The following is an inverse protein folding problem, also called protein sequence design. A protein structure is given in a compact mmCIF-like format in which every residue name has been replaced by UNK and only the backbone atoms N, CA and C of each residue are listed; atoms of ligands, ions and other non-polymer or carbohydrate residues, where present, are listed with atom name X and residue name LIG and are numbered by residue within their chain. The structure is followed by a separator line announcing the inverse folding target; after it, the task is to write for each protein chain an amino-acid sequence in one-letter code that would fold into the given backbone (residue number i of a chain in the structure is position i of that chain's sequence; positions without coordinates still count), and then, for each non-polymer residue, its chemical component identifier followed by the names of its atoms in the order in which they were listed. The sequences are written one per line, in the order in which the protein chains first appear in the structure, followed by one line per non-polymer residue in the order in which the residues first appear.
data_IF_510979527395
#
_entry.id   IF_510979527395
#
_cell.length_a   1.000
_cell.length_b   1.000
_cell.length_c   1.000
_cell.angle_alpha   90.00
_cell.angle_beta   90.00
_cell.angle_gamma   90.00
#
_symmetry.space_group_name_H-M   'P 1'
#
loop_
_entity.id
_entity.type
_entity.pdbx_description
1 polymer ?
#
# COMPACT_ATOMS: atom_id res chain seq x y z
N UNK A 1 -10.46 -1.99 -3.50
CA UNK A 1 -8.69 -0.95 -4.25
C UNK A 1 -8.91 0.55 -4.57
N UNK A 2 -10.43 0.53 -4.83
CA UNK A 2 -11.46 1.98 -5.53
C UNK A 2 -11.57 2.63 -4.38
N UNK A 3 -11.68 2.17 -3.07
CA UNK A 3 -11.73 3.10 -2.10
C UNK A 3 -10.40 4.06 -1.56
N UNK A 4 -9.30 3.75 -1.95
CA UNK A 4 -7.59 4.14 -2.25
C UNK A 4 -7.45 5.29 -3.51
N UNK A 5 -7.85 4.91 -4.39
CA UNK A 5 -7.84 5.33 -5.27
C UNK A 5 -9.19 6.66 -5.41
N UNK A 6 -10.03 6.48 -4.77
CA UNK A 6 -10.66 7.77 -4.56
C UNK A 6 -10.45 8.94 -3.68
N UNK A 7 -9.33 8.41 -2.36
CA UNK A 7 -8.76 9.40 -1.76
C UNK A 7 -8.38 10.19 -2.44
N UNK A 8 -8.52 11.64 -2.20
CA UNK A 8 -7.88 13.27 -3.20
C UNK A 8 -6.52 13.00 -2.72
N UNK A 9 -5.99 13.89 -3.90
CA UNK A 9 -4.82 13.74 -4.11
C UNK A 9 -3.91 15.15 -2.92
N UNK A 10 -4.67 15.88 -2.89
CA UNK A 10 -4.76 17.20 -1.73
C UNK A 10 -4.57 16.40 -0.62
N UNK A 11 -5.31 15.34 -0.29
CA UNK A 11 -5.36 14.50 1.21
C UNK A 11 -3.79 14.12 1.77
N UNK A 12 -3.58 13.43 0.24
CA UNK A 12 -1.83 12.83 0.27
C UNK A 12 -0.48 13.77 0.58
N UNK A 13 -1.23 14.56 -0.32
CA UNK A 13 -0.49 16.09 -0.05
C UNK A 13 -0.24 16.28 1.30
N UNK A 14 -0.90 16.60 2.05
CA UNK A 14 -1.02 17.30 3.40
C UNK A 14 -0.88 15.91 4.30
N UNK A 15 -0.44 15.02 3.85
CA UNK A 15 0.14 14.02 4.98
C UNK A 15 1.80 13.73 4.54
N UNK A 16 1.99 14.28 3.78
CA UNK A 16 3.59 14.73 3.34
C UNK A 16 4.53 15.08 4.05
N UNK A 17 5.86 14.70 4.17
CA UNK A 17 6.43 15.79 4.99
C UNK A 17 7.97 15.17 5.04
N UNK A 18 8.56 15.50 3.36
CA UNK A 18 9.42 14.82 3.13
C UNK A 18 11.04 15.61 3.75
N UNK A 19 10.42 16.66 4.57
CA UNK A 19 11.54 17.06 5.10
C UNK A 19 12.09 17.42 6.54
N UNK A 20 10.76 16.67 7.18
CA UNK A 20 10.65 16.06 8.79
C UNK A 20 10.45 17.42 9.31
N UNK A 21 9.98 18.16 9.03
CA UNK A 21 9.53 19.78 10.04
C UNK A 21 8.62 19.56 11.01
N UNK A 22 8.19 18.73 11.62
CA UNK A 22 8.20 18.40 12.95
C UNK A 22 9.10 17.98 13.75
N UNK A 23 10.37 17.59 13.33
CA UNK A 23 11.14 16.47 13.69
C UNK A 23 10.98 15.26 14.34
N UNK A 24 9.86 14.50 14.17
CA UNK A 24 9.50 13.23 14.61
C UNK A 24 10.49 12.30 13.82
N UNK A 25 10.89 12.18 13.33
CA UNK A 25 11.90 11.24 12.50
C UNK A 25 11.60 10.71 11.22
N UNK A 26 10.34 10.79 10.76
CA UNK A 26 9.76 10.22 9.75
C UNK A 26 9.22 11.05 8.56
N UNK A 27 9.88 10.73 7.41
CA UNK A 27 10.33 11.89 6.46
C UNK A 27 8.93 11.13 4.81
N UNK A 28 8.23 10.69 5.37
CA UNK A 28 6.70 10.57 4.46
C UNK A 28 7.07 11.09 3.14
N UNK A 29 6.74 10.95 2.14
CA UNK A 29 7.24 11.53 0.57
C UNK A 29 6.04 10.56 -0.09
N UNK A 30 5.76 11.52 -0.98
CA UNK A 30 4.79 11.45 -2.18
C UNK A 30 5.63 10.90 -3.52
N UNK A 31 5.43 9.22 -3.84
CA UNK A 31 5.51 9.16 -4.97
C UNK A 31 5.09 10.06 -6.36
N UNK A 32 5.39 10.42 -7.38
CA UNK A 32 4.83 11.30 -8.51
C UNK A 32 5.35 10.34 -9.49
N UNK A 33 4.37 9.59 -10.34
CA UNK A 33 4.46 9.09 -11.75
C UNK A 33 3.49 9.68 -12.42
N UNK A 34 3.85 9.09 -14.15
CA UNK A 34 3.71 9.63 -15.07
C UNK A 34 1.86 8.89 -15.37
N UNK A 35 1.29 9.58 -16.18
CA UNK A 35 0.10 8.64 -16.63
C UNK A 35 0.14 8.62 -17.82
N UNK A 36 0.22 7.28 -18.23
CA UNK A 36 0.75 6.75 -19.73
C UNK A 36 -0.63 7.34 -20.50
N UNK A 37 -1.70 7.42 -20.10
CA UNK A 37 -2.93 8.18 -21.38
C UNK A 37 -2.49 9.89 -21.60
N UNK A 38 -2.56 10.25 -20.50
CA UNK A 38 -2.61 11.96 -20.19
C UNK A 38 -1.05 12.28 -20.51
N UNK A 39 0.03 11.90 -19.91
CA UNK A 39 1.41 11.98 -19.84
C UNK A 39 1.71 13.70 -18.39
N UNK A 40 0.33 13.80 -17.81
CA UNK A 40 0.37 14.03 -16.61
C UNK A 40 1.17 13.62 -15.49
N UNK A 41 1.79 14.39 -14.61
CA UNK A 41 2.11 13.75 -13.40
C UNK A 41 1.09 13.59 -12.19
N UNK A 42 0.77 12.37 -11.75
CA UNK A 42 0.44 11.90 -10.73
C UNK A 42 0.46 11.68 -9.51
N UNK A 43 -0.15 11.45 -8.60
CA UNK A 43 0.43 10.68 -7.16
C UNK A 43 0.13 9.14 -7.39
N UNK A 44 1.37 8.80 -7.41
CA UNK A 44 1.39 6.77 -7.31
C UNK A 44 0.47 6.78 -5.83
N UNK A 45 -0.07 5.15 -6.12
CA UNK A 45 -0.71 4.36 -4.47
C UNK A 45 -1.01 2.81 -4.92
N UNK A 46 -0.27 2.08 -6.32
CA UNK A 46 -0.48 1.08 -6.51
C UNK A 46 0.78 0.28 -7.03
N UNK A 47 1.21 -0.80 -6.36
CA UNK A 47 2.31 -1.24 -6.09
C UNK A 47 2.98 -1.27 -4.53
N UNK A 48 4.33 -1.84 -4.96
CA UNK A 48 5.00 -2.22 -3.49
C UNK A 48 5.82 -0.37 -3.21
N UNK A 49 6.20 0.43 -4.22
CA UNK A 49 7.08 1.47 -4.20
C UNK A 49 5.94 2.42 -4.86
N UNK A 50 4.57 2.12 -4.68
CA UNK A 50 3.76 3.35 -5.27
C UNK A 50 3.55 3.94 -7.09
N UNK A 51 3.95 2.35 -7.44
CA UNK A 51 4.24 2.88 -9.15
C UNK A 51 3.33 3.38 -10.00
N UNK A 52 1.78 3.05 -9.24
CA UNK A 52 0.76 3.24 -10.33
C UNK A 52 -0.02 4.21 -9.77
N UNK A 53 -0.89 5.56 -10.34
CA UNK A 53 -1.85 6.24 -9.48
C UNK A 53 -3.11 5.83 -9.65
N UNK A 54 -3.84 4.98 -10.66
CA UNK A 54 -4.86 4.38 -10.77
C UNK A 54 -4.87 2.22 -10.90
N UNK A 55 -6.38 2.53 -10.42
CA UNK A 55 -6.53 0.80 -10.74
C UNK A 55 -6.40 0.31 -12.25
N UNK A 56 -6.73 1.25 -12.66
CA UNK A 56 -6.61 0.84 -14.21
C UNK A 56 -5.30 0.53 -14.50
N UNK A 57 -4.14 1.54 -14.51
CA UNK A 57 -3.05 1.40 -14.84
C UNK A 57 -2.17 0.47 -13.97
N UNK A 58 -2.49 -0.24 -12.64
CA UNK A 58 -1.76 -1.25 -11.76
C UNK A 58 -2.48 -2.46 -12.83
N UNK A 59 -3.29 -2.30 -13.23
CA UNK A 59 -4.24 -3.97 -14.12
C UNK A 59 -3.43 -4.04 -14.97
N UNK A 60 -3.62 -2.64 -15.68
CA UNK A 60 -2.70 -2.62 -17.49
C UNK A 60 -1.29 -3.06 -17.04
N UNK A 61 -0.63 -2.75 -15.96
CA UNK A 61 0.66 -3.17 -15.59
C UNK A 61 0.67 -4.76 -15.63
N UNK A 62 -0.05 -5.30 -14.85
CA UNK A 62 -0.14 -6.35 -14.32
C UNK A 62 0.27 -6.94 -15.91
N UNK A 63 -0.96 -6.57 -16.96
CA UNK A 63 -1.03 -7.69 -17.81
C UNK A 63 0.12 -7.35 -18.51
N UNK A 64 0.74 -6.22 -18.67
CA UNK A 64 2.24 -5.94 -19.79
C UNK A 64 3.22 -6.66 -18.76
N UNK A 65 3.44 -6.74 -17.96
CA UNK A 65 4.43 -6.53 -17.01
C UNK A 65 4.83 -8.26 -16.06
N UNK A 66 3.40 -8.83 -16.13
CA UNK A 66 3.64 -9.81 -15.16
C UNK A 66 3.25 -11.14 -16.25
N UNK A 67 2.20 -10.64 -17.00
CA UNK A 67 1.45 -11.86 -18.17
C UNK A 67 1.97 -11.60 -19.54
N UNK A 68 2.94 -10.57 -19.79
CA UNK A 68 3.09 -10.41 -21.35
C UNK A 68 2.28 -10.35 -22.10
N UNK A 69 0.98 -9.31 -22.04
CA UNK A 69 -0.14 -9.39 -22.76
C UNK A 69 -0.25 -8.01 -22.79
N UNK A 70 -0.30 -7.39 -24.14
CA UNK A 70 -0.66 -5.94 -24.14
C UNK A 70 -2.28 -5.35 -24.31
N UNK A 71 -1.94 -4.15 -24.16
CA UNK A 71 -3.37 -3.22 -24.07
C UNK A 71 -3.25 -2.40 -24.62
N UNK A 72 -4.26 -1.24 -25.00
CA UNK A 72 -4.52 0.16 -25.65
C UNK A 72 -3.23 1.02 -24.67
N UNK A 73 -3.41 1.20 -23.67
CA UNK A 73 -2.80 1.92 -22.41
C UNK A 73 -0.61 1.38 -22.47
N UNK A 74 -1.10 0.17 -22.72
CA UNK A 74 0.49 -0.85 -22.52
C UNK A 74 1.06 -1.51 -23.83
N UNK A 75 0.65 -0.68 -25.04
CA UNK A 75 1.02 -1.62 -26.36
C UNK A 75 2.30 -2.22 -26.87
N UNK A 76 3.39 -1.42 -25.95
CA UNK A 76 4.51 -2.15 -25.94
C UNK A 76 4.77 -3.21 -25.26
N UNK A 77 5.35 -4.70 -25.68
CA UNK A 77 6.31 -5.54 -24.37
C UNK A 77 6.85 -5.05 -23.35
N UNK A 78 6.55 -5.16 -22.40
CA UNK A 78 7.81 -4.90 -21.11
C UNK A 78 8.90 -6.22 -21.42
N UNK A 79 10.14 -5.30 -22.13
CA UNK A 79 10.80 -6.09 -22.63
C UNK A 79 11.84 -6.49 -21.70
N UNK A 80 11.87 -5.37 -20.75
CA UNK A 80 13.57 -5.06 -19.84
C UNK A 80 14.32 -5.14 -20.48
N UNK A 81 15.28 -4.77 -19.79
CA UNK A 81 17.30 -4.02 -20.22
C UNK A 81 17.62 -5.18 -21.12
N UNK A 82 17.49 -6.42 -20.72
CA UNK A 82 18.36 -7.70 -21.28
C UNK A 82 17.52 -8.18 -22.49
N UNK A 83 16.84 -7.87 -22.99
CA UNK A 83 16.18 -8.30 -24.28
C UNK A 83 15.50 -7.24 -25.32
N UNK A 84 15.62 -7.61 -26.51
CA UNK A 84 16.04 -6.63 -27.76
C UNK A 84 14.88 -7.54 -28.69
N UNK A 85 14.35 -8.37 -28.16
CA UNK A 85 13.27 -9.28 -29.17
C UNK A 85 12.41 -9.55 -28.79
N UNK A 86 11.02 -8.78 -27.81
CA UNK A 86 10.08 -9.60 -26.78
C UNK A 86 8.55 -9.73 -27.92
N UNK A 87 8.97 -9.58 -29.18
CA UNK A 87 7.62 -9.87 -29.91
C UNK A 87 7.40 -8.59 -30.50
N UNK A 88 6.21 -8.41 -31.03
CA UNK A 88 5.37 -6.81 -32.09
C UNK A 88 4.57 -6.01 -30.57
N UNK A 89 4.47 -4.88 -31.05
CA UNK A 89 3.57 -4.25 -29.83
C UNK A 89 2.17 -4.44 -30.67
N UNK A 90 1.41 -3.94 -30.35
CA UNK A 90 -0.12 -4.21 -30.45
C UNK A 90 -1.18 -4.49 -29.46
N UNK A 91 -2.38 -4.34 -29.86
CA UNK A 91 -3.48 -4.67 -28.40
C UNK A 91 -4.01 -5.87 -28.56
N UNK A 92 -3.72 -6.78 -27.62
CA UNK A 92 -4.11 -8.37 -27.85
C UNK A 92 -5.55 -7.92 -26.95
N UNK A 93 -5.67 -7.11 -25.97
CA UNK A 93 -6.71 -6.96 -24.68
C UNK A 93 -7.42 -5.99 -25.51
N UNK A 94 -9.20 -6.23 -25.83
CA UNK A 94 -9.46 -5.12 -25.90
C UNK A 94 -10.26 -4.25 -24.89
N UNK A 95 -10.37 -2.84 -25.05
CA UNK A 95 -10.32 -1.75 -23.65
C UNK A 95 -11.70 -2.49 -22.94
N UNK A 96 -12.81 -2.87 -23.37
CA UNK A 96 -14.09 -3.17 -22.73
C UNK A 96 -13.70 -4.63 -21.39
N UNK A 97 -12.87 -5.07 -21.88
CA UNK A 97 -12.60 -6.30 -21.11
C UNK A 97 -11.59 -6.04 -19.56
N UNK A 98 -10.78 -4.68 -20.17
CA UNK A 98 -10.01 -3.44 -19.37
C UNK A 98 -10.98 -2.92 -18.53
N UNK A 99 -12.07 -2.49 -18.91
CA UNK A 99 -12.79 -1.78 -18.66
C UNK A 99 -13.68 -2.90 -17.02
N UNK A 100 -14.36 -3.54 -17.47
CA UNK A 100 -14.65 -4.36 -16.41
C UNK A 100 -14.01 -4.93 -15.59
N UNK A 101 -13.37 -5.61 -15.60
CA UNK A 101 -12.21 -6.12 -14.82
C UNK A 101 -11.74 -5.18 -13.88
N UNK A 102 -11.21 -3.61 -14.15
CA UNK A 102 -11.11 -2.81 -13.52
C UNK A 102 -12.14 -2.04 -12.39
N UNK A 103 -13.40 -2.16 -13.12
CA UNK A 103 -14.76 -1.97 -12.16
C UNK A 103 -15.18 -2.96 -11.54
N UNK A 104 -14.30 -4.56 -11.15
CA UNK A 104 -14.88 -5.20 -10.76
C UNK A 104 -13.91 -5.13 -9.46
N UNK A 105 -12.17 -4.98 -9.31
CA UNK A 105 -11.25 -4.82 -8.66
C UNK A 105 -11.19 -3.46 -8.23
N UNK A 106 -11.93 -2.54 -8.62
CA UNK A 106 -12.49 -0.97 -8.07
C UNK A 106 -13.21 -1.16 -7.09
N UNK A 107 -14.17 -1.93 -7.18
CA UNK A 107 -15.55 -2.18 -6.31
C UNK A 107 -15.86 -3.47 -5.50
N UNK A 108 -14.56 -4.29 -5.85
CA UNK A 108 -14.40 -4.84 -4.58
C UNK A 108 -14.13 -4.64 -2.87
N UNK A 109 -15.31 -5.07 -2.38
CA UNK A 109 -15.71 -4.77 -0.81
C UNK A 109 -14.54 -5.18 0.10
N UNK A 110 -14.42 -4.04 1.01
CA UNK A 110 -13.04 -4.31 2.19
C UNK A 110 -14.02 -5.08 3.64
N UNK A 111 -13.63 -6.39 3.68
CA UNK A 111 -13.44 -7.12 4.47
C UNK A 111 -13.82 -6.48 6.19
N UNK A 112 -15.13 -6.71 6.83
CA UNK A 112 -15.28 -5.45 8.30
C UNK A 112 -14.08 -5.78 9.15
N UNK A 113 -14.13 -5.02 9.99
CA UNK A 113 -13.07 -5.21 11.30
C UNK A 113 -13.75 -6.14 11.97
N UNK A 114 -13.21 -6.69 12.76
CA UNK A 114 -13.70 -8.17 13.70
C UNK A 114 -13.47 -7.64 14.96
N UNK A 115 -14.09 -8.45 15.61
CA UNK A 115 -13.73 -8.14 17.44
C UNK A 115 -13.97 -6.36 17.82
N UNK A 116 -14.64 -5.78 17.56
CA UNK A 116 -14.88 -4.45 17.65
C UNK A 116 -15.14 -3.90 19.04
N UNK A 117 -15.48 -4.76 20.15
CA UNK A 117 -15.67 -4.86 21.04
C UNK A 117 -15.17 -5.40 22.37
N UNK A 118 -14.29 -6.14 21.46
CA UNK A 118 -13.49 -6.92 22.63
C UNK A 118 -12.39 -5.82 23.49
N UNK A 119 -12.37 -6.19 24.36
CA UNK A 119 -11.15 -5.35 25.46
C UNK A 119 -9.59 -5.18 25.26
N UNK A 120 -9.13 -6.65 25.03
CA UNK A 120 -7.51 -7.22 24.48
C UNK A 120 -7.54 -6.41 23.02
N UNK A 121 -8.68 -5.84 21.81
CA UNK A 121 -8.19 -5.35 20.58
C UNK A 121 -8.27 -4.02 20.80
N UNK A 122 -9.05 -3.66 21.57
CA UNK A 122 -9.13 -2.37 21.96
C UNK A 122 -7.75 -1.86 22.61
N UNK A 123 -7.06 -2.17 23.68
CA UNK A 123 -6.06 -2.44 24.20
C UNK A 123 -4.98 -2.27 23.10
N UNK A 124 -4.92 -3.32 22.26
CA UNK A 124 -4.01 -3.51 20.74
C UNK A 124 -4.14 -2.29 20.23
N UNK A 125 -5.20 -1.73 19.90
CA UNK A 125 -5.18 -0.44 19.15
C UNK A 125 -4.94 0.60 19.89
N UNK A 126 -4.87 0.97 20.82
CA UNK A 126 -4.05 2.17 21.92
C UNK A 126 -2.70 1.99 21.96
N UNK A 127 -2.22 0.80 22.33
CA UNK A 127 -0.89 0.33 21.98
C UNK A 127 -0.20 0.60 20.96
N UNK A 128 -1.09 0.21 19.58
CA UNK A 128 -0.49 0.34 17.97
C UNK A 128 -0.31 1.89 18.52
N UNK A 129 -1.21 2.89 18.68
CA UNK A 129 -1.06 4.48 18.46
C UNK A 129 0.11 4.90 19.59
N UNK A 130 -0.26 4.51 20.45
CA UNK A 130 1.17 4.76 21.82
C UNK A 130 2.46 4.59 20.99
N UNK A 131 2.22 3.24 20.52
CA UNK A 131 4.09 2.91 20.14
C UNK A 131 4.28 3.62 18.64
N UNK A 132 2.95 4.82 18.42
CA UNK A 132 3.89 5.61 16.98
C UNK A 132 3.28 4.68 16.31
N UNK A 133 2.78 3.37 15.68
CA UNK A 133 2.74 3.02 14.51
C UNK A 133 2.02 3.58 13.56
N UNK A 134 0.91 4.28 13.84
CA UNK A 134 -0.27 5.46 13.39
C UNK A 134 0.53 6.48 12.78
N UNK A 135 1.64 6.59 12.88
CA UNK A 135 2.15 7.51 12.03
C UNK A 135 2.64 7.76 10.98
N UNK A 136 2.60 6.36 10.47
CA UNK A 136 2.59 5.85 8.80
C UNK A 136 1.15 5.11 8.49
N UNK A 137 0.81 4.06 9.45
CA UNK A 137 -0.45 3.89 9.02
C UNK A 137 -1.65 4.33 10.10
N UNK A 138 -1.60 5.59 9.11
CA UNK A 138 -2.90 6.51 9.41
C UNK A 138 -4.13 6.14 9.41
N UNK A 139 -5.08 6.07 10.52
CA UNK A 139 -5.96 5.05 10.64
C UNK A 139 -7.68 5.27 9.76
N UNK A 140 -7.60 6.52 9.63
CA UNK A 140 -8.59 6.94 8.68
C UNK A 140 -8.55 7.92 8.06
N UNK A 141 -9.33 7.91 6.72
CA UNK A 141 -9.60 8.90 5.66
C UNK A 141 -10.01 8.96 4.78
N UNK A 142 -10.37 9.97 4.20
CA UNK A 142 -12.01 10.13 3.36
C UNK A 142 -11.75 10.14 2.06
N UNK A 143 -12.93 9.61 1.51
CA UNK A 143 -12.62 9.63 -0.22
C UNK A 143 -13.36 10.87 -0.50
N UNK A 144 -13.20 11.25 -2.22
CA UNK A 144 -13.36 12.41 -2.80
C UNK A 144 -14.64 12.24 -2.96
N UNK A 145 -15.28 13.22 -3.20
CA UNK A 145 -16.91 13.46 -4.00
C UNK A 145 -16.89 13.22 -5.29
N UNK A 146 -15.77 12.92 -6.31
CA UNK A 146 -15.86 13.09 -7.36
C UNK A 146 -14.85 11.40 -8.47
N UNK A 147 -15.25 10.38 -7.62
CA UNK A 147 -14.89 9.30 -8.37
C UNK A 147 -15.43 8.61 -8.79
N UNK A 148 -15.35 8.23 -10.23
CA UNK A 148 -15.85 7.82 -11.05
C UNK A 148 -17.32 7.10 -10.68
N UNK A 149 -17.47 6.09 -9.80
CA UNK A 149 -17.96 5.19 -9.34
C UNK A 149 -18.41 6.09 -8.06
N UNK A 150 -20.17 5.90 -7.85
CA UNK A 150 -20.80 6.66 -6.95
C UNK A 150 -20.28 6.16 -5.46
N UNK A 151 -20.64 4.95 -5.49
CA UNK A 151 -20.39 3.84 -4.52
C UNK A 151 -18.80 3.86 -4.04
N UNK A 152 -18.20 4.58 -4.22
CA UNK A 152 -16.66 5.24 -3.71
C UNK A 152 -16.61 6.60 -2.98
N UNK A 153 -17.78 7.14 -3.32
CA UNK A 153 -17.03 8.45 -2.75
C UNK A 153 -17.85 8.85 -1.35
N UNK A 154 -17.44 9.77 -0.98
CA UNK A 154 -17.75 10.62 0.45
C UNK A 154 -17.98 9.61 1.38
N UNK A 155 -16.80 8.45 1.55
CA UNK A 155 -16.79 7.41 2.49
C UNK A 155 -15.52 7.77 3.57
N UNK A 156 -15.92 7.76 4.97
CA UNK A 156 -14.77 7.55 5.95
C UNK A 156 -14.64 6.15 5.56
N UNK A 157 -13.08 5.93 5.82
CA UNK A 157 -12.63 4.78 5.68
C UNK A 157 -10.99 4.54 6.65
N UNK A 158 -10.90 3.71 6.95
CA UNK A 158 -9.92 2.85 7.87
C UNK A 158 -8.69 2.41 7.49
N UNK A 159 -8.11 2.34 6.60
CA UNK A 159 -7.13 1.80 5.81
C UNK A 159 -6.05 1.23 6.38
N UNK A 160 -5.74 2.27 7.24
CA UNK A 160 -4.15 2.39 8.55
C UNK A 160 -3.06 2.13 7.50
N UNK A 161 -2.85 3.56 6.69
CA UNK A 161 -1.70 4.16 5.65
C UNK A 161 -1.89 5.32 5.11
N UNK A 162 -0.83 5.98 5.25
CA UNK A 162 -0.49 7.18 4.17
C UNK A 162 -0.58 6.58 2.64
N UNK A 163 -0.55 5.93 2.14
CA UNK A 163 0.09 5.35 0.76
C UNK A 163 1.13 5.89 0.75
N UNK A 164 2.32 6.70 1.48
CA UNK A 164 3.09 7.32 1.38
C UNK A 164 4.53 6.73 1.39
N UNK A 165 5.90 7.28 1.25
CA UNK A 165 6.73 6.43 0.41
C UNK A 165 8.14 6.25 1.92
N UNK A 166 8.20 5.13 3.13
CA UNK A 166 8.88 6.14 3.93
C UNK A 166 10.21 4.89 3.49
N UNK A 167 11.35 5.14 4.45
CA UNK A 167 12.91 4.33 4.36
C UNK A 167 12.47 3.14 5.90
N UNK A 168 12.59 2.41 5.07
CA UNK A 168 12.32 1.01 6.38
C UNK A 168 13.53 0.33 6.60
N UNK A 169 14.77 1.01 6.25
CA UNK A 169 16.22 0.51 6.79
C UNK A 169 17.03 -0.13 5.63
N UNK A 170 18.49 0.02 5.89
CA UNK A 170 19.15 -0.97 5.12
C UNK A 170 18.40 -2.83 5.02
N UNK A 171 18.24 -3.64 6.25
CA UNK A 171 17.34 -4.49 6.33
C UNK A 171 16.29 -4.96 5.65
N UNK A 172 15.56 -3.76 5.10
CA UNK A 172 14.50 -4.02 3.94
C UNK A 172 14.65 -3.48 2.63
N UNK A 173 16.09 -2.87 2.78
CA UNK A 173 16.50 -2.68 1.29
C UNK A 173 16.38 -3.32 -0.04
N UNK A 174 15.94 -3.33 -1.58
CA UNK A 174 15.96 -3.70 -2.78
C UNK A 174 16.96 -3.60 -3.41
N UNK A 175 17.27 -3.78 -4.26
CA UNK A 175 18.35 -3.58 -5.74
C UNK A 175 17.00 -2.89 -6.20
N UNK A 176 16.16 -2.06 -6.43
CA UNK A 176 15.21 -1.72 -7.33
C UNK A 176 15.01 -0.31 -6.85
N UNK A 177 15.64 0.89 -8.05
CA UNK A 177 15.17 2.23 -7.76
C UNK A 177 13.87 2.35 -8.83
N UNK A 178 13.02 2.72 -8.18
CA UNK A 178 11.92 3.24 -9.30
C UNK A 178 11.87 4.24 -9.14
N UNK A 179 11.53 5.24 -10.22
CA UNK A 179 11.60 6.56 -10.33
C UNK A 179 12.52 7.26 -9.12
N UNK A 180 11.86 8.04 -8.57
CA UNK A 180 12.41 9.30 -7.29
C UNK A 180 11.94 8.13 -5.85
N UNK A 181 11.90 6.83 -5.70
CA UNK A 181 11.83 5.71 -4.72
C UNK A 181 13.04 5.42 -4.91
N UNK A 182 13.79 5.50 -3.27
CA UNK A 182 14.72 4.98 -3.47
C UNK A 182 15.27 3.18 -2.98
N UNK A 183 16.07 2.33 -2.88
CA UNK A 183 16.03 0.81 -3.07
C UNK A 183 15.48 0.43 -1.44
N UNK A 184 15.36 1.20 -0.54
CA UNK A 184 15.37 1.11 1.36
C UNK A 184 13.43 1.90 1.36
N UNK A 185 12.89 2.19 0.14
CA UNK A 185 11.63 3.16 0.86
C UNK A 185 10.91 2.23 -0.14
N UNK A 186 9.46 2.48 1.01
CA UNK A 186 8.43 1.47 0.34
C UNK A 186 7.34 2.28 0.66
N UNK A 187 5.84 2.45 0.01
CA UNK A 187 4.76 2.28 0.15
C UNK A 187 4.23 1.60 1.76
N UNK A 188 3.61 2.58 2.75
CA UNK A 188 3.03 1.82 3.63
C UNK A 188 1.77 1.22 3.23
N UNK A 189 2.49 0.04 3.28
CA UNK A 189 0.83 -1.14 2.97
C UNK A 189 -0.68 -0.55 3.81
N UNK A 190 -1.52 -0.52 3.12
CA UNK A 190 -2.54 -0.46 4.05
C UNK A 190 -3.19 -1.97 4.83
N UNK A 191 -3.79 -1.79 6.44
CA UNK A 191 -3.75 -3.15 6.89
C UNK A 191 -4.86 -3.80 7.08
N UNK A 192 -5.95 -3.36 6.09
CA UNK A 192 -7.07 -3.91 5.74
C UNK A 192 -6.72 -5.80 5.52
N UNK A 193 -7.30 -5.88 5.74
CA UNK A 193 -7.63 -7.72 5.95
C UNK A 193 -6.54 -8.61 6.67
N UNK A 194 -5.54 -7.76 7.00
CA UNK A 194 -4.31 -8.03 7.28
C UNK A 194 -4.30 -9.44 8.09
N UNK A 195 -5.59 -9.70 9.36
CA UNK A 195 -5.24 -10.54 10.20
C UNK A 195 -6.27 -11.89 9.48
N UNK A 196 -6.35 -12.01 8.08
CA UNK A 196 -7.37 -12.57 7.05
C UNK A 196 -6.01 -13.29 6.26
N UNK A 197 -5.12 -13.20 6.69
CA UNK A 197 -3.90 -13.51 5.37
C UNK A 197 -3.58 -14.49 5.56
N UNK A 198 -3.45 -15.52 6.67
CA UNK A 198 -3.59 -16.90 6.86
C UNK A 198 -4.15 -17.91 6.08
N UNK A 199 -5.68 -16.84 6.11
CA UNK A 199 -6.76 -17.72 5.66
C UNK A 199 -6.99 -17.93 4.14
N UNK A 200 -6.85 -16.92 3.49
CA UNK A 200 -6.81 -16.55 2.55
C UNK A 200 -5.53 -17.04 1.54
N UNK A 201 -4.15 -16.77 1.91
CA UNK A 201 -2.97 -17.30 1.18
C UNK A 201 -2.49 -18.38 1.44
N UNK A 202 -3.09 -19.46 2.66
CA UNK A 202 -2.77 -20.67 2.84
C UNK A 202 -1.57 -20.96 3.97
N UNK A 203 -0.97 -19.57 4.28
CA UNK A 203 -0.18 -19.17 5.38
C UNK A 203 0.04 -17.98 5.60
N UNK A 204 1.44 -17.71 6.26
CA UNK A 204 1.51 -16.22 6.40
C UNK A 204 2.76 -15.71 5.94
N UNK A 205 3.08 -14.55 5.37
CA UNK A 205 4.24 -13.94 5.08
C UNK A 205 4.24 -12.40 4.72
N UNK A 206 4.61 -11.80 5.13
CA UNK A 206 4.56 -10.03 5.50
C UNK A 206 5.93 -9.77 4.86
N UNK A 207 5.57 -8.43 4.46
CA UNK A 207 6.52 -7.10 4.01
C UNK A 207 6.63 -7.61 2.41
N UNK A 208 7.69 -6.98 1.98
CA UNK A 208 7.76 -6.65 0.16
C UNK A 208 8.14 -8.00 -0.26
N UNK A 209 8.95 -8.83 0.39
CA UNK A 209 9.41 -10.47 0.24
C UNK A 209 9.14 -11.25 0.82
N UNK A 210 7.75 -11.24 1.71
CA UNK A 210 7.17 -12.34 2.22
C UNK A 210 7.94 -13.02 3.37
N UNK A 211 8.82 -12.03 3.57
CA UNK A 211 10.19 -13.57 4.68
C UNK A 211 9.44 -13.18 5.90
N UNK A 212 8.68 -12.49 6.79
CA UNK A 212 8.36 -12.38 7.93
C UNK A 212 7.41 -13.37 7.88
N UNK A 213 7.28 -13.92 9.39
CA UNK A 213 6.36 -15.52 9.17
C UNK A 213 4.78 -15.10 9.92
N UNK A 214 5.53 -13.86 10.74
CA UNK A 214 4.01 -13.47 11.76
C UNK A 214 4.34 -11.82 11.77
N UNK A 215 2.92 -11.31 12.71
CA UNK A 215 2.92 -9.91 12.54
C UNK A 215 4.36 -9.44 13.46
N UNK A 216 4.24 -10.20 14.51
CA UNK A 216 5.40 -9.93 15.79
C UNK A 216 6.49 -10.06 14.69
N UNK A 217 7.03 -10.60 14.31
CA UNK A 217 8.31 -10.59 13.48
C UNK A 217 8.44 -9.28 11.95
N UNK A 218 6.95 -9.47 11.34
CA UNK A 218 7.18 -8.02 10.81
C UNK A 218 7.36 -6.89 11.30
N UNK A 219 6.79 -6.68 12.78
CA UNK A 219 6.61 -5.05 13.51
C UNK A 219 8.56 -5.10 13.40
N UNK A 220 9.09 -6.21 14.16
CA UNK A 220 10.38 -6.42 14.46
C UNK A 220 11.17 -6.18 13.09
N UNK A 221 11.27 -6.17 12.05
CA UNK A 221 11.62 -6.02 11.26
C UNK A 221 11.76 -4.49 10.61
N UNK A 222 10.77 -3.78 10.82
CA UNK A 222 10.75 -2.24 10.82
C UNK A 222 12.16 -1.75 10.84
N UNK A 223 12.27 -0.31 10.50
CA UNK A 223 13.61 -0.05 10.56
C UNK A 223 13.44 1.22 9.93
N UNK A 224 14.67 2.49 9.79
CA UNK A 224 14.49 3.53 9.30
C UNK A 224 13.80 4.30 9.61
N UNK A 225 13.09 5.18 9.48
CA UNK A 225 11.60 5.81 10.11
C UNK A 225 11.26 5.22 11.05
N UNK A 226 10.68 3.69 10.93
CA UNK A 226 9.98 2.88 11.84
C UNK A 226 10.57 2.49 12.93
N UNK A 227 12.01 2.41 13.66
CA UNK A 227 12.96 2.13 14.22
C UNK A 227 12.39 2.24 15.13
N UNK A 228 11.88 3.65 16.14
CA UNK A 228 11.34 4.13 17.50
C UNK A 228 9.90 3.72 17.26
N UNK A 229 9.38 3.37 16.49
CA UNK A 229 8.28 2.41 16.94
C UNK A 229 8.47 0.81 17.21
N UNK A 230 9.35 0.22 16.00
CA UNK A 230 9.90 -0.96 16.44
C UNK A 230 10.36 -0.70 18.25
N UNK A 231 11.26 0.14 18.19
CA UNK A 231 11.72 -0.18 19.61
C UNK A 231 10.56 -0.05 20.83
N UNK A 232 9.60 1.12 20.89
CA UNK A 232 8.06 1.42 21.58
C UNK A 232 7.80 -0.35 21.48
N UNK A 233 7.69 -0.90 20.37
CA UNK A 233 6.87 -2.18 20.41
C UNK A 233 7.70 -3.70 21.08
N UNK A 234 8.99 -3.24 20.98
CA UNK A 234 9.72 -4.21 21.61
C UNK A 234 10.02 -3.94 22.83
N UNK A 235 9.81 -2.99 23.71
CA UNK A 235 9.74 -2.55 25.30
C UNK A 235 8.19 -2.97 25.92
N UNK A 236 7.12 -3.51 25.48
CA UNK A 236 6.00 -3.82 25.53
C UNK A 236 6.17 -5.19 26.71
N UNK A 237 5.24 -5.61 27.57
CA UNK A 237 5.21 -6.65 27.78
C UNK A 237 4.75 -7.98 27.42
N UNK A 238 4.98 -8.97 27.17
CA UNK A 238 4.42 -10.03 26.28
C UNK A 238 3.11 -9.88 26.03
N UNK A 239 2.08 -10.06 27.11
CA UNK A 239 0.93 -9.17 27.07
C UNK A 239 0.41 -8.23 26.54
N UNK A 240 0.64 -7.04 26.41
CA UNK A 240 0.86 -6.01 25.60
C UNK A 240 1.22 -6.22 23.96
N UNK A 241 2.20 -7.12 23.82
CA UNK A 241 2.46 -7.28 22.32
C UNK A 241 1.27 -8.15 22.09
N UNK A 242 0.96 -8.82 22.50
CA UNK A 242 -0.43 -9.79 22.26
C UNK A 242 -1.67 -9.27 21.86
N UNK A 243 -1.82 -8.17 22.29
CA UNK A 243 -2.80 -7.45 22.61
C UNK A 243 -3.05 -6.45 21.35
N UNK A 244 -2.04 -6.05 21.03
CA UNK A 244 -1.26 -5.16 19.70
C UNK A 244 -1.72 -6.10 18.44
N UNK A 245 -1.13 -7.32 18.53
CA UNK A 245 -1.13 -8.12 17.65
C UNK A 245 -2.89 -8.59 17.61
N UNK A 246 -3.75 -8.73 18.73
CA UNK A 246 -4.69 -9.23 18.53
C UNK A 246 -5.47 -7.91 17.85
N UNK A 247 -5.44 -6.84 18.21
CA UNK A 247 -6.07 -5.72 17.00
C UNK A 247 -5.72 -5.95 15.46
N UNK A 248 -3.99 -6.49 15.47
CA UNK A 248 -3.95 -6.14 14.04
C UNK A 248 -4.75 -7.63 13.24
N UNK A 249 -4.71 -8.57 13.88
CA UNK A 249 -5.66 -9.70 13.74
C UNK A 249 -7.31 -9.55 13.67
N UNK A 250 -7.62 -8.18 14.03
CA UNK A 250 -8.93 -8.19 14.09
C UNK A 250 -9.18 -7.26 13.00
N UNK A 251 -8.36 -6.64 12.26
CA UNK A 251 -8.19 -5.95 10.59
C UNK A 251 -8.79 -6.96 9.94
#
# INVERSE_FOLDING_TARGET
MGLLEAIDELTLENLADPDDSDGDGISGKLRIVTDPVTNEPRIGRFGWKASEATVKHQVTQAFNTDMGVTTSIRPDPDCGSAQTNCGNSGIEVADVHIEHLTKYVALLGVSARRDLDNPVALQGEQLFNDSGCNKCHVSNLQTSPYHPNAELRNQTIHPYTDLLLHDMGPGLASTLIEGNANPNEWRTAPLWSIGLTSGISGGEGYLHDGRARTLDEAIRWHGGEAESAKQAYQALSQTDKDALISFLKSL
#
